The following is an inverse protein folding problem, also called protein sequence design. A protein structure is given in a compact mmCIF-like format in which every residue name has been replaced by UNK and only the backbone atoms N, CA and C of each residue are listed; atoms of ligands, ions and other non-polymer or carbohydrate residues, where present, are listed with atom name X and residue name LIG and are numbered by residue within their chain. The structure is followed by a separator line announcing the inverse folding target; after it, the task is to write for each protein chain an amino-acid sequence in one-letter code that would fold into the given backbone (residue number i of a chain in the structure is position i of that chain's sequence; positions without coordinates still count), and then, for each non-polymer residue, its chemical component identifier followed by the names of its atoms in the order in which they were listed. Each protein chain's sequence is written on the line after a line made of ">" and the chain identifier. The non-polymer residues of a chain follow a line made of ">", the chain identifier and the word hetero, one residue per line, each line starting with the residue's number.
data_IF_678957342023
#
_entry.id   IF_678957342023
#
_cell.length_a   1.000
_cell.length_b   1.000
_cell.length_c   1.000
_cell.angle_alpha   90.00
_cell.angle_beta   90.00
_cell.angle_gamma   90.00
#
_symmetry.space_group_name_H-M   'P 1'
#
loop_
_entity.id
_entity.type
_entity.pdbx_description
1 polymer ?
#
# COMPACT_ATOMS: atom_id res chain seq x y z
N UNK A 1 -12.33 3.64 -16.34
CA UNK A 1 -12.29 4.76 -15.26
C UNK A 1 -12.55 5.78 -14.36
N UNK A 2 -11.99 6.02 -13.65
CA UNK A 2 -13.07 7.11 -12.40
C UNK A 2 -13.86 6.81 -12.34
N UNK A 3 -14.90 6.90 -12.43
CA UNK A 3 -16.44 7.04 -11.57
C UNK A 3 -17.66 6.09 -12.94
N UNK A 4 -17.21 5.98 -13.60
CA UNK A 4 -17.93 4.90 -14.96
C UNK A 4 -18.09 3.69 -14.23
N UNK A 5 -17.35 2.60 -13.86
CA UNK A 5 -17.97 1.68 -13.35
C UNK A 5 -16.93 1.14 -11.56
N UNK A 6 -18.08 0.92 -10.44
CA UNK A 6 -17.85 0.36 -9.22
C UNK A 6 -16.78 -0.76 -9.19
N UNK A 7 -16.45 -1.38 -10.44
CA UNK A 7 -15.89 -3.05 -10.24
C UNK A 7 -14.81 -2.54 -10.96
N UNK A 8 -13.55 -3.08 -10.57
CA UNK A 8 -12.35 -2.82 -10.95
C UNK A 8 -11.86 -3.47 -12.04
N UNK A 9 -11.50 -3.32 -13.51
CA UNK A 9 -11.28 -3.47 -14.86
C UNK A 9 -10.39 -4.96 -14.61
N UNK A 10 -10.26 -5.56 -15.50
CA UNK A 10 -9.24 -6.94 -15.52
C UNK A 10 -7.81 -6.13 -15.30
N UNK A 11 -7.08 -5.23 -16.12
CA UNK A 11 -5.82 -4.57 -16.15
C UNK A 11 -5.25 -3.68 -14.82
N UNK A 12 -6.64 -3.56 -13.82
CA UNK A 12 -6.57 -2.74 -12.81
C UNK A 12 -6.34 -3.86 -11.47
N UNK A 13 -7.13 -4.85 -11.64
CA UNK A 13 -6.72 -5.94 -10.80
C UNK A 13 -5.11 -6.92 -11.00
N UNK A 14 -4.65 -6.88 -12.52
CA UNK A 14 -3.30 -7.05 -12.45
C UNK A 14 -2.27 -5.98 -12.13
N UNK A 15 -2.67 -4.70 -12.58
CA UNK A 15 -1.76 -3.84 -11.44
C UNK A 15 -1.75 -3.90 -9.69
N UNK A 16 -3.08 -4.50 -9.46
CA UNK A 16 -3.15 -4.68 -8.16
C UNK A 16 -1.99 -5.82 -7.40
N UNK A 17 -2.22 -6.44 -8.11
CA UNK A 17 -1.87 -8.10 -8.09
C UNK A 17 0.18 -7.58 -8.18
N UNK A 18 0.29 -6.97 -9.10
CA UNK A 18 2.06 -6.80 -9.60
C UNK A 18 2.02 -5.86 -7.77
N UNK A 19 1.72 -4.84 -7.92
CA UNK A 19 1.69 -3.68 -6.61
C UNK A 19 1.79 -4.71 -5.30
N UNK A 20 0.27 -5.24 -5.39
CA UNK A 20 -0.07 -5.63 -3.79
C UNK A 20 0.09 -6.72 -3.18
N UNK A 21 0.68 -7.28 -4.11
CA UNK A 21 0.90 -9.05 -4.17
C UNK A 21 -0.22 -10.02 -3.52
N UNK A 22 -0.80 -9.33 -2.10
CA UNK A 22 -2.07 -9.89 -1.38
C UNK A 22 -2.50 -8.93 -0.98
N UNK A 23 -3.05 -9.25 0.80
CA UNK A 23 -3.50 -8.43 1.29
C UNK A 23 -2.88 -7.57 1.68
N UNK A 24 -2.93 -6.04 1.71
CA UNK A 24 -2.31 -4.83 1.90
C UNK A 24 -2.68 -4.65 3.44
N UNK A 25 -3.31 -5.53 4.40
CA UNK A 25 -3.29 -5.25 6.08
C UNK A 25 -2.28 -5.55 6.71
N UNK A 26 -1.47 -5.21 7.14
CA UNK A 26 -0.69 -4.92 8.10
C UNK A 26 -0.13 -6.37 8.26
N UNK A 27 0.26 -6.83 8.51
CA UNK A 27 1.03 -8.64 8.53
C UNK A 27 0.12 -9.47 7.99
N UNK A 28 -0.53 -9.41 7.34
CA UNK A 28 -1.65 -10.12 6.47
C UNK A 28 -0.65 -10.76 5.61
N UNK A 29 -0.64 -12.44 5.54
CA UNK A 29 -0.59 -13.13 4.25
C UNK A 29 -1.18 -13.81 3.07
N UNK A 30 -2.51 -13.53 3.32
CA UNK A 30 -3.25 -13.66 2.42
C UNK A 30 -2.91 -13.55 1.02
N UNK A 31 -2.50 -14.57 -0.16
CA UNK A 31 -2.56 -14.21 -1.53
C UNK A 31 -3.68 -13.48 -2.34
N UNK A 32 -3.35 -12.98 -3.14
CA UNK A 32 -3.82 -11.52 -4.18
C UNK A 32 -5.69 -12.50 -4.26
N UNK A 33 -5.34 -13.77 -4.78
CA UNK A 33 -6.10 -14.99 -4.84
C UNK A 33 -7.73 -14.93 -4.23
N UNK A 34 -7.39 -14.14 -3.03
CA UNK A 34 -8.15 -13.78 -1.72
C UNK A 34 -8.78 -13.03 -1.53
N UNK A 35 -8.40 -11.88 -2.57
CA UNK A 35 -8.56 -10.64 -1.95
C UNK A 35 -9.41 -9.86 -3.14
N UNK A 36 -9.86 -8.77 -2.48
CA UNK A 36 -11.09 -8.05 -3.57
C UNK A 36 -10.27 -6.83 -3.67
N UNK A 37 -10.64 -6.03 -4.39
CA UNK A 37 -10.21 -4.41 -4.68
C UNK A 37 -11.32 -4.18 -3.98
N UNK A 38 -10.63 -2.75 -2.90
CA UNK A 38 -10.56 -2.05 -2.17
C UNK A 38 -10.88 -0.58 -1.98
N UNK A 39 -11.85 0.32 -2.60
CA UNK A 39 -11.78 1.73 -2.95
C UNK A 39 -11.42 2.54 -1.34
N UNK A 40 -9.88 2.91 -1.58
CA UNK A 40 -9.44 3.85 -0.78
C UNK A 40 -9.78 5.35 0.27
N UNK A 41 -11.72 5.60 -0.83
CA UNK A 41 -11.93 6.77 -0.64
C UNK A 41 -13.65 5.81 -1.30
N UNK A 42 -14.24 5.34 -0.32
CA UNK A 42 -15.50 4.49 -0.82
C UNK A 42 -16.05 5.25 -1.83
N UNK A 43 -16.32 4.44 -2.78
CA UNK A 43 -17.06 4.47 -3.57
C UNK A 43 -18.15 5.42 -3.47
N UNK A 44 -19.63 4.87 -2.46
CA UNK A 44 -20.64 5.44 -2.67
C UNK A 44 -20.68 6.55 -2.24
N UNK A 45 -19.19 6.94 -1.35
CA UNK A 45 -18.96 9.05 -0.88
C UNK A 45 -18.37 9.55 -1.85
N UNK A 46 -18.25 8.96 -3.03
CA UNK A 46 -17.87 9.70 -3.91
C UNK A 46 -15.86 9.50 -4.81
N UNK A 47 -15.81 8.56 -4.44
CA UNK A 47 -14.44 7.45 -4.61
C UNK A 47 -14.25 7.12 -5.81
N UNK A 48 -13.26 7.41 -6.99
CA UNK A 48 -12.91 6.78 -7.67
C UNK A 48 -12.37 5.30 -8.32
N UNK A 49 -12.52 4.94 -9.29
CA UNK A 49 -12.01 3.25 -9.58
C UNK A 49 -11.05 3.62 -10.26
N UNK A 50 -10.05 3.81 -9.86
CA UNK A 50 -8.69 4.15 -10.43
C UNK A 50 -7.35 3.83 -9.76
N UNK A 51 -6.63 3.28 -10.50
CA UNK A 51 -5.61 2.31 -9.70
C UNK A 51 -5.04 2.66 -8.83
N UNK A 52 -4.67 3.99 -8.41
CA UNK A 52 -4.02 4.51 -7.61
C UNK A 52 -5.24 4.71 -5.72
N UNK A 53 -6.34 4.77 -6.30
CA UNK A 53 -7.86 4.77 -5.30
C UNK A 53 -8.31 3.48 -4.88
N UNK A 54 -7.02 2.75 -5.57
CA UNK A 54 -7.33 1.13 -5.17
C UNK A 54 -6.55 0.24 -4.19
N UNK A 55 -6.92 -0.43 -3.51
CA UNK A 55 -5.85 -1.61 -2.90
C UNK A 55 -6.46 -2.75 -2.49
N UNK A 56 -5.79 -4.13 -2.24
CA UNK A 56 -6.39 -5.32 -1.84
C UNK A 56 -6.55 -5.25 -0.48
N UNK A 57 -7.60 -5.84 -0.15
CA UNK A 57 -8.22 -6.84 0.96
C UNK A 57 -8.82 -7.94 0.49
N UNK A 58 -8.19 -9.00 2.04
CA UNK A 58 -8.82 -10.11 2.10
C UNK A 58 -10.41 -10.09 2.53
N UNK A 59 -11.02 -11.17 2.38
CA UNK A 59 -12.60 -11.42 3.13
C UNK A 59 -12.41 -10.68 4.74
N UNK A 60 -11.78 -11.13 5.11
CA UNK A 60 -11.96 -11.02 6.81
C UNK A 60 -11.33 -9.37 6.69
N UNK A 61 -10.51 -8.80 6.53
CA UNK A 61 -10.01 -7.34 7.07
C UNK A 61 -10.56 -6.40 5.81
N UNK A 62 -11.48 -6.64 4.54
CA UNK A 62 -12.03 -5.75 3.59
C UNK A 62 -13.19 -5.42 4.33
N UNK A 63 -13.74 -6.40 5.45
CA UNK A 63 -15.06 -6.20 6.39
C UNK A 63 -15.00 -5.82 7.76
N UNK A 64 -13.70 -4.98 7.79
CA UNK A 64 -13.25 -4.11 8.58
C UNK A 64 -13.02 -2.60 8.43
N UNK A 65 -12.93 -2.43 7.20
CA UNK A 65 -12.96 -0.94 6.71
C UNK A 65 -14.21 -0.47 6.96
N UNK A 66 -14.33 1.38 7.12
CA UNK A 66 -15.54 2.02 6.27
C UNK A 66 -15.42 3.58 7.25
N UNK A 67 -16.38 3.96 7.29
CA UNK A 67 -16.45 5.54 7.58
C UNK A 67 -17.02 5.84 8.88
N UNK A 68 -16.90 4.77 10.17
CA UNK A 68 -17.26 4.93 11.24
C UNK A 68 -16.29 5.09 12.46
N UNK A 69 -16.55 4.98 13.86
CA UNK A 69 -15.06 5.29 14.76
C UNK A 69 -14.65 4.33 14.92
N UNK A 70 -15.34 2.99 14.85
CA UNK A 70 -14.95 1.73 15.20
C UNK A 70 -13.96 0.94 13.58
N UNK A 71 -13.75 1.44 12.52
CA UNK A 71 -13.66 1.03 11.43
C UNK A 71 -12.12 1.02 11.36
N UNK A 72 -11.22 0.49 10.56
CA UNK A 72 -10.17 0.98 9.68
C UNK A 72 -10.36 1.88 8.85
N UNK A 73 -9.28 2.80 8.65
CA UNK A 73 -9.42 3.38 7.50
C UNK A 73 -8.01 3.13 6.53
N UNK A 74 -8.22 3.65 5.03
CA UNK A 74 -6.95 3.41 4.08
C UNK A 74 -6.72 4.38 3.41
N UNK A 75 -5.18 4.72 3.48
CA UNK A 75 -4.81 5.88 3.22
C UNK A 75 -3.73 5.08 1.71
N UNK A 76 -3.09 6.22 0.51
CA UNK A 76 -2.07 5.98 -0.43
C UNK A 76 -0.66 6.65 0.28
N UNK A 77 0.25 6.03 0.21
CA UNK A 77 1.16 6.83 0.56
C UNK A 77 1.94 7.71 -0.91
N UNK A 78 2.51 8.56 -0.93
CA UNK A 78 2.67 10.04 -1.22
C UNK A 78 4.24 9.13 -2.56
N UNK A 79 4.59 9.97 -3.46
CA UNK A 79 6.15 9.69 -3.69
C UNK A 79 7.25 10.48 -2.98
N UNK A 80 7.06 10.92 -1.84
CA UNK A 80 8.14 11.26 -1.46
C UNK A 80 7.81 10.60 0.42
N UNK A 81 6.99 9.18 0.28
CA UNK A 81 7.14 8.44 1.63
C UNK A 81 7.65 7.61 1.30
N UNK A 82 8.65 6.84 2.31
CA UNK A 82 9.78 6.32 2.13
C UNK A 82 9.94 4.51 1.27
N UNK A 83 8.48 4.53 1.52
CA UNK A 83 7.29 3.27 0.69
C UNK A 83 6.50 4.19 -0.42
N UNK A 84 6.91 4.46 -1.49
CA UNK A 84 5.82 5.46 -2.30
C UNK A 84 4.79 4.41 -2.64
N UNK A 85 3.44 4.83 -2.95
CA UNK A 85 2.48 3.90 -3.88
C UNK A 85 1.59 2.83 -2.94
N UNK A 86 2.27 2.67 -1.68
CA UNK A 86 1.97 1.81 -0.67
C UNK A 86 0.81 1.75 0.20
N UNK A 87 -0.06 1.14 0.49
CA UNK A 87 -1.23 1.64 1.43
C UNK A 87 -1.08 1.46 2.64
N UNK A 88 -1.33 2.38 3.51
CA UNK A 88 -1.29 2.48 4.85
C UNK A 88 -2.82 2.13 5.40
N UNK A 89 -3.20 1.40 6.21
CA UNK A 89 -4.03 1.36 7.26
C UNK A 89 -4.00 1.68 8.84
N UNK A 90 -4.94 2.68 8.88
CA UNK A 90 -5.16 3.55 9.97
C UNK A 90 -6.16 2.24 10.83
N UNK A 91 -5.15 2.23 12.21
CA UNK A 91 -6.68 1.72 13.02
C UNK A 91 -7.61 2.40 13.78
N UNK A 92 -8.75 2.02 14.02
CA UNK A 92 -9.82 2.82 14.50
C UNK A 92 -9.15 3.57 15.49
N UNK A 93 -9.45 4.93 15.87
CA UNK A 93 -9.11 5.77 16.94
C UNK A 93 -9.42 5.31 18.46
N UNK A 94 -10.17 4.68 18.99
CA UNK A 94 -10.09 3.16 19.77
C UNK A 94 -9.17 2.07 20.23
N UNK A 95 -8.34 2.03 19.10
CA UNK A 95 -6.99 0.71 19.35
C UNK A 95 -6.14 1.89 19.39
N UNK A 96 -5.80 2.60 18.30
CA UNK A 96 -4.60 3.81 18.55
C UNK A 96 -4.98 4.90 18.56
N UNK A 97 -4.88 5.67 19.29
CA UNK A 97 -5.38 7.44 19.22
C UNK A 97 -4.37 8.15 18.57
N UNK A 98 -3.38 7.07 17.93
CA UNK A 98 -2.50 8.23 16.92
C UNK A 98 -3.03 7.97 15.93
N UNK A 99 -4.03 7.12 15.42
CA UNK A 99 -4.42 6.75 14.16
C UNK A 99 -3.49 6.53 12.94
N UNK A 100 -2.06 6.44 13.52
CA UNK A 100 -1.10 5.51 12.61
C UNK A 100 -1.36 4.87 11.62
N UNK A 101 -1.10 5.54 10.29
CA UNK A 101 -0.61 4.40 9.19
C UNK A 101 0.31 3.15 8.99
N UNK A 102 0.01 2.33 9.05
CA UNK A 102 0.84 0.60 8.83
C UNK A 102 0.91 0.46 7.55
N UNK A 103 1.95 -0.17 7.47
CA UNK A 103 2.10 -1.20 5.74
C UNK A 103 2.56 -2.31 6.05
N UNK A 104 1.88 -3.44 5.08
CA UNK A 104 2.05 -4.79 5.52
C UNK A 104 3.45 -4.67 4.32
N UNK A 105 4.55 -5.16 5.25
CA UNK A 105 5.69 -6.12 4.55
C UNK A 105 5.76 -7.29 4.29
N UNK A 106 4.61 -8.40 4.62
CA UNK A 106 4.87 -9.63 4.17
C UNK A 106 4.68 -10.25 3.16
N UNK A 107 4.09 -9.36 2.55
CA UNK A 107 4.35 -9.35 0.49
C UNK A 107 5.08 -9.02 -0.21
N UNK A 108 6.39 -8.33 1.08
CA UNK A 108 7.34 -7.66 0.24
C UNK A 108 8.51 -7.57 1.17
N UNK A 109 8.98 -8.76 1.01
CA UNK A 109 10.27 -9.17 1.83
C UNK A 109 11.53 -8.35 1.66
N UNK A 110 11.68 -8.08 0.47
CA UNK A 110 12.74 -7.26 -0.23
C UNK A 110 12.55 -5.66 1.11
N UNK A 111 11.69 -4.79 1.52
CA UNK A 111 11.55 -3.89 1.83
C UNK A 111 12.09 -4.22 3.10
N UNK A 112 11.94 -5.13 4.22
CA UNK A 112 12.74 -5.65 5.23
C UNK A 112 14.38 -5.78 5.16
N UNK A 113 14.52 -6.64 4.19
CA UNK A 113 16.05 -7.13 4.00
C UNK A 113 16.53 -5.93 3.13
N UNK A 114 16.58 -4.92 2.48
CA UNK A 114 17.35 -3.90 2.13
C UNK A 114 16.26 -3.07 1.69
N UNK A 115 16.14 -2.47 2.91
CA UNK A 115 14.99 -0.89 3.12
C UNK A 115 15.69 0.30 2.09
N UNK A 116 14.79 0.93 1.33
CA UNK A 116 14.86 2.19 0.64
C UNK A 116 15.56 3.43 1.31
N UNK A 117 16.42 3.76 0.47
CA UNK A 117 17.13 4.93 1.20
C UNK A 117 16.01 6.17 1.14
N UNK A 118 16.30 7.10 2.55
CA UNK A 118 15.39 7.99 2.23
C UNK A 118 15.74 9.34 1.56
N UNK A 119 14.83 9.71 0.86
CA UNK A 119 15.34 11.14 -0.05
C UNK A 119 15.45 12.33 0.41
N UNK A 120 15.66 12.05 1.75
CA UNK A 120 15.60 13.84 2.21
C UNK A 120 17.30 13.82 2.95
N UNK A 121 18.02 13.06 2.64
CA UNK A 121 19.49 13.61 3.05
C UNK A 121 19.96 14.11 1.77
N UNK A 122 19.20 15.50 1.84
CA UNK A 122 20.06 16.74 1.38
C UNK A 122 21.34 17.25 2.35
N UNK A 123 21.90 16.80 2.77
CA UNK A 123 23.55 16.60 3.31
C UNK A 123 24.39 15.80 2.18
N UNK A 124 24.85 17.31 1.74
CA UNK A 124 26.29 16.87 0.61
C UNK A 124 26.95 17.11 1.54
N UNK A 125 27.99 15.91 1.94
CA UNK A 125 29.19 15.85 1.87
C UNK A 125 29.63 14.76 1.31
N UNK A 126 30.78 14.62 -0.05
CA UNK A 126 31.26 13.71 -1.04
C UNK A 126 31.84 12.63 -0.08
N UNK A 127 31.82 11.68 -0.89
CA UNK A 127 32.69 10.64 -0.44
C UNK A 127 33.19 9.90 -1.91
N UNK A 128 34.08 10.01 -2.94
CA UNK A 128 34.67 9.05 -3.87
C UNK A 128 35.07 7.99 -3.35
N UNK A 129 34.94 7.33 -4.22
CA UNK A 129 35.34 6.13 -3.22
C UNK A 129 34.94 4.32 -4.41
N UNK A 130 35.49 4.00 -5.46
CA UNK A 130 35.45 2.87 -5.61
C UNK A 130 33.91 2.03 -6.14
N UNK A 131 33.66 1.99 -7.32
CA UNK A 131 32.75 0.90 -8.01
C UNK A 131 33.98 0.03 -7.93
N UNK A 132 33.55 -1.34 -7.82
CA UNK A 132 34.01 -2.46 -7.73
C UNK A 132 33.12 -3.42 -9.25
N UNK A 133 33.53 -3.81 -9.85
CA UNK A 133 32.41 -3.87 -11.00
C UNK A 133 31.60 -5.19 -10.95
N UNK A 134 30.75 -5.41 -10.84
CA UNK A 134 30.11 -6.82 -10.81
C UNK A 134 30.22 -7.98 -11.60
N UNK A 135 30.60 -8.87 -11.31
CA UNK A 135 30.90 -9.66 -12.76
C UNK A 135 29.67 -11.08 -12.43
N UNK A 136 28.91 -10.43 -14.24
CA UNK A 136 27.52 -11.63 -14.33
C UNK A 136 28.08 -12.86 -14.84
N UNK A 137 26.97 -14.08 -13.92
CA UNK A 137 27.07 -15.31 -13.72
C UNK A 137 26.91 -15.94 -15.06
#
# INVERSE_FOLDING_TARGET
>A
LGRSKRIASADQRIVLIARDRGCSSPSCTRPATWCQAHHLDDWVEGGPTDIDSLTFGCDMHHALVGTGPGKWATTKTTAAHRYPGRTLWHPPTGMDPTHRGLINHAHHPEEVLYPPHHHNDTGDTGDTGNEEPRQPA
#
